data_IF_684873659865
#
_entry.id   IF_684873659865
#
_cell.length_a   1.000
_cell.length_b   1.000
_cell.length_c   1.000
_cell.angle_alpha   90.00
_cell.angle_beta   90.00
_cell.angle_gamma   90.00
#
_symmetry.space_group_name_H-M   'P 1'
#
loop_
_entity.id
_entity.type
_entity.pdbx_description
1 polymer ?
#
# COMPACT_ATOMS: atom_id res chain seq x y z
N UNK A 1 -3.60 1.80 -20.74
CA UNK A 1 -3.28 2.99 -19.47
C UNK A 1 -2.67 2.45 -18.45
N UNK A 2 -2.38 3.20 -17.41
CA UNK A 2 -2.42 2.27 -15.86
C UNK A 2 -3.81 1.62 -15.58
N UNK A 3 -3.26 0.75 -14.35
CA UNK A 3 -4.51 0.07 -14.24
C UNK A 3 -5.63 0.39 -13.12
N UNK A 4 -5.27 2.03 -12.72
CA UNK A 4 -5.80 2.49 -11.97
C UNK A 4 -6.76 2.99 -12.73
N UNK A 5 -7.06 3.33 -14.41
CA UNK A 5 -7.96 4.20 -15.05
C UNK A 5 -8.62 3.06 -15.68
N UNK A 6 -8.74 1.91 -15.85
CA UNK A 6 -9.47 0.88 -15.97
C UNK A 6 -9.34 0.15 -17.63
N UNK A 7 -8.07 0.39 -18.36
CA UNK A 7 -7.53 0.05 -19.39
C UNK A 7 -7.61 1.33 -20.38
N UNK A 8 -8.94 1.33 -20.56
CA UNK A 8 -9.44 1.85 -21.78
C UNK A 8 -9.95 3.52 -21.10
N UNK A 9 -9.90 4.34 -21.86
CA UNK A 9 -10.40 5.54 -21.73
C UNK A 9 -11.01 6.25 -23.01
N UNK A 10 -12.22 7.09 -23.83
CA UNK A 10 -12.82 7.73 -24.00
C UNK A 10 -11.40 8.94 -24.58
N UNK A 11 -10.73 9.23 -25.50
CA UNK A 11 -9.85 10.49 -25.66
C UNK A 11 -10.60 11.53 -26.69
N UNK A 12 -11.38 10.84 -27.45
CA UNK A 12 -11.84 12.16 -28.76
C UNK A 12 -13.35 12.39 -28.59
N UNK A 13 -13.36 13.81 -28.15
CA UNK A 13 -15.12 13.98 -27.55
C UNK A 13 -15.15 14.82 -28.76
N UNK A 14 -14.54 15.30 -29.59
CA UNK A 14 -14.89 15.76 -31.05
C UNK A 14 -15.79 15.34 -31.83
N UNK A 15 -15.93 13.97 -31.49
CA UNK A 15 -17.14 13.13 -32.57
C UNK A 15 -17.96 13.44 -32.34
N UNK A 16 -19.26 13.89 -32.30
CA UNK A 16 -20.30 13.60 -31.65
C UNK A 16 -21.61 13.99 -32.82
N UNK A 17 -23.07 13.30 -32.60
CA UNK A 17 -24.43 14.06 -33.15
C UNK A 17 -24.66 14.99 -32.46
N UNK A 18 -25.56 16.19 -33.25
CA UNK A 18 -25.92 17.25 -32.77
C UNK A 18 -26.62 17.37 -31.97
N UNK A 19 -27.71 18.05 -30.91
CA UNK A 19 -28.54 18.17 -30.44
C UNK A 19 -29.39 19.21 -30.52
N UNK A 20 -30.87 19.36 -29.89
CA UNK A 20 -31.71 20.08 -29.84
C UNK A 20 -31.44 21.70 -28.90
N UNK A 21 -30.72 20.83 -28.02
CA UNK A 21 -30.52 21.35 -26.72
C UNK A 21 -28.88 22.68 -27.12
N UNK A 22 -28.15 22.01 -27.79
CA UNK A 22 -27.31 22.44 -28.65
C UNK A 22 -27.16 23.47 -29.30
N UNK A 23 -27.98 23.41 -30.46
CA UNK A 23 -28.87 24.20 -31.35
C UNK A 23 -29.89 25.45 -30.77
N UNK A 24 -30.32 24.76 -29.82
CA UNK A 24 -30.64 26.39 -29.21
C UNK A 24 -29.80 27.02 -28.22
N UNK A 25 -28.80 26.39 -27.72
CA UNK A 25 -27.65 27.61 -27.09
C UNK A 25 -27.09 28.24 -28.30
N UNK A 26 -26.49 27.64 -29.28
CA UNK A 26 -26.07 28.07 -30.27
C UNK A 26 -26.58 29.26 -30.85
N UNK A 27 -28.02 29.45 -31.40
CA UNK A 27 -29.09 30.53 -31.45
C UNK A 27 -28.46 31.81 -30.51
N UNK A 28 -28.91 31.38 -29.07
CA UNK A 28 -28.03 32.72 -28.26
C UNK A 28 -26.74 33.63 -28.61
N UNK A 29 -25.92 32.59 -29.01
CA UNK A 29 -24.37 33.22 -28.86
C UNK A 29 -24.32 33.88 -30.40
N UNK A 30 -23.33 34.93 -29.80
CA UNK A 30 -22.67 35.93 -31.40
C UNK A 30 -21.90 35.00 -32.42
N UNK A 31 -22.53 35.70 -33.63
CA UNK A 31 -22.07 34.72 -35.04
C UNK A 31 -19.94 34.53 -34.80
N UNK A 32 -19.09 35.47 -33.85
CA UNK A 32 -18.07 35.06 -33.95
C UNK A 32 -17.95 33.87 -32.40
N UNK A 33 -19.11 33.64 -31.78
CA UNK A 33 -18.74 32.66 -30.27
C UNK A 33 -18.57 31.22 -31.18
N UNK A 34 -17.45 30.91 -30.59
CA UNK A 34 -16.91 29.11 -30.96
C UNK A 34 -17.55 28.26 -29.21
N UNK A 35 -18.39 27.63 -29.67
CA UNK A 35 -18.53 26.16 -28.70
C UNK A 35 -17.82 25.50 -28.51
N UNK A 36 -16.45 25.41 -27.65
CA UNK A 36 -16.23 24.04 -27.35
C UNK A 36 -15.82 22.83 -26.35
N UNK A 37 -15.96 21.48 -26.97
CA UNK A 37 -16.17 20.67 -25.90
C UNK A 37 -15.21 20.36 -24.51
N UNK A 38 -15.91 20.72 -23.19
CA UNK A 38 -14.97 20.37 -22.00
C UNK A 38 -15.01 22.51 -21.77
N UNK A 39 -15.66 22.99 -22.24
CA UNK A 39 -16.10 24.66 -20.91
C UNK A 39 -16.94 24.15 -20.63
N UNK A 40 -17.16 23.90 -19.01
CA UNK A 40 -17.63 23.49 -18.19
C UNK A 40 -19.44 24.67 -18.23
N UNK A 41 -19.06 25.89 -19.20
CA UNK A 41 -20.06 27.09 -18.73
C UNK A 41 -21.14 26.65 -19.72
N UNK A 42 -21.30 25.38 -21.14
CA UNK A 42 -21.87 25.33 -21.90
C UNK A 42 -22.28 23.96 -21.90
N UNK A 43 -23.66 23.33 -21.36
CA UNK A 43 -24.13 22.15 -21.16
C UNK A 43 -25.10 21.33 -22.44
N UNK A 44 -24.00 21.15 -23.75
CA UNK A 44 -24.57 20.99 -25.13
C UNK A 44 -25.74 19.55 -24.73
N UNK A 45 -25.36 18.80 -23.75
CA UNK A 45 -25.65 17.21 -24.13
C UNK A 45 -25.61 16.54 -25.31
N UNK A 46 -24.85 16.42 -26.33
CA UNK A 46 -24.48 15.73 -26.90
C UNK A 46 -23.81 14.66 -26.78
N UNK A 47 -24.74 13.71 -27.85
CA UNK A 47 -23.96 12.19 -27.99
C UNK A 47 -22.75 12.27 -28.35
N UNK A 48 -21.34 11.97 -27.47
CA UNK A 48 -20.09 11.60 -28.20
C UNK A 48 -19.98 10.28 -28.59
N UNK A 49 -19.31 9.72 -29.74
CA UNK A 49 -19.10 8.88 -30.27
C UNK A 49 -18.53 8.44 -29.81
N UNK A 50 -17.66 8.11 -28.63
CA UNK A 50 -16.37 7.85 -27.94
C UNK A 50 -17.10 7.23 -27.42
N UNK A 51 -18.55 7.62 -26.31
CA UNK A 51 -19.45 6.63 -24.70
C UNK A 51 -20.18 5.62 -25.96
N UNK A 52 -20.38 5.37 -26.93
CA UNK A 52 -21.29 4.68 -27.94
C UNK A 52 -20.51 3.13 -28.20
N UNK A 53 -19.49 2.97 -28.12
CA UNK A 53 -18.57 1.87 -28.25
C UNK A 53 -19.30 0.79 -27.20
N UNK A 54 -19.83 -0.20 -27.89
CA UNK A 54 -19.43 -1.64 -27.78
C UNK A 54 -18.35 -2.62 -27.80
N UNK A 55 -17.75 -3.37 -26.85
CA UNK A 55 -16.56 -4.32 -27.56
C UNK A 55 -17.11 -5.38 -28.31
N UNK A 56 -18.37 -6.08 -28.11
CA UNK A 56 -18.72 -6.61 -29.01
C UNK A 56 -19.55 -6.04 -30.27
N UNK A 57 -19.78 -5.15 -30.58
CA UNK A 57 -20.62 -4.36 -31.84
C UNK A 57 -20.15 -4.87 -32.94
N UNK A 58 -20.62 -4.46 -33.78
CA UNK A 58 -19.98 -4.62 -35.22
C UNK A 58 -18.97 -2.91 -35.59
N UNK A 59 -18.04 -3.49 -36.07
CA UNK A 59 -16.58 -2.59 -36.54
C UNK A 59 -17.35 -1.86 -37.48
N UNK A 60 -18.21 -2.32 -38.41
CA UNK A 60 -18.56 -1.47 -39.95
C UNK A 60 -19.99 -0.82 -39.45
N UNK A 61 -20.50 -0.88 -38.33
CA UNK A 61 -21.96 -0.11 -37.98
C UNK A 61 -21.52 1.51 -38.34
N UNK A 62 -22.46 1.81 -38.97
CA UNK A 62 -22.43 3.39 -39.76
C UNK A 62 -23.55 4.42 -38.53
N UNK A 63 -22.99 5.17 -38.49
CA UNK A 63 -23.95 6.17 -37.31
C UNK A 63 -23.48 7.62 -38.07
N UNK A 64 -24.52 8.57 -38.62
CA UNK A 64 -24.39 10.05 -38.76
C UNK A 64 -23.60 10.70 -37.90
N UNK A 65 -23.06 11.63 -38.22
CA UNK A 65 -22.51 12.69 -36.92
C UNK A 65 -22.49 14.11 -37.50
N UNK A 66 -22.26 14.89 -36.59
CA UNK A 66 -22.32 16.08 -37.14
C UNK A 66 -20.95 16.72 -36.77
N UNK A 67 -20.78 16.84 -35.64
CA UNK A 67 -18.92 17.63 -35.57
C UNK A 67 -18.21 16.24 -35.48
N UNK A 68 -16.66 16.58 -36.17
CA UNK A 68 -15.50 15.66 -36.10
C UNK A 68 -14.49 16.03 -35.48
N UNK A 69 -13.87 14.73 -34.76
CA UNK A 69 -12.51 15.46 -34.48
C UNK A 69 -11.52 15.11 -34.99
N UNK A 70 -9.84 15.39 -34.95
CA UNK A 70 -8.79 14.99 -35.98
C UNK A 70 -8.56 13.95 -35.61
N UNK A 71 -8.44 13.17 -34.60
CA UNK A 71 -7.37 12.12 -34.10
C UNK A 71 -7.64 10.88 -35.26
N UNK A 72 -8.78 10.50 -36.12
CA UNK A 72 -8.68 9.77 -37.31
C UNK A 72 -9.34 9.72 -37.82
N UNK A 73 -9.49 10.67 -39.15
CA UNK A 73 -10.31 11.07 -40.00
C UNK A 73 -9.97 10.73 -41.64
N UNK A 74 -11.02 10.03 -42.52
CA UNK A 74 -10.93 9.89 -43.48
C UNK A 74 -11.75 10.47 -44.50
N UNK A 75 -11.40 11.53 -44.92
CA UNK A 75 -12.38 12.39 -46.22
C UNK A 75 -11.86 12.04 -47.95
N UNK A 76 -12.80 11.90 -48.59
CA UNK A 76 -12.54 12.03 -49.49
C UNK A 76 -12.11 12.95 -50.42
N UNK A 77 -11.08 13.22 -51.34
CA UNK A 77 -10.49 14.22 -51.69
C UNK A 77 -11.85 15.19 -52.37
N UNK A 78 -12.41 15.00 -52.98
CA UNK A 78 -14.10 15.49 -53.54
C UNK A 78 -14.27 16.39 -52.59
N UNK A 79 -14.75 16.08 -51.49
CA UNK A 79 -14.95 16.76 -50.10
C UNK A 79 -14.06 18.30 -50.17
N UNK A 80 -12.69 18.09 -50.01
CA UNK A 80 -11.63 19.58 -49.63
C UNK A 80 -11.87 20.38 -51.17
N UNK A 81 -12.15 19.37 -52.20
CA UNK A 81 -11.93 20.35 -53.82
C UNK A 81 -13.07 21.13 -53.56
N UNK A 82 -14.63 20.69 -53.14
CA UNK A 82 -15.37 21.28 -53.28
C UNK A 82 -15.71 22.69 -52.61
N UNK A 83 -14.57 22.69 -51.37
CA UNK A 83 -14.32 23.73 -50.42
C UNK A 83 -14.91 23.94 -49.56
N UNK A 84 -14.97 22.86 -48.79
CA UNK A 84 -15.30 21.83 -47.46
C UNK A 84 -13.40 22.11 -46.67
N UNK A 85 -13.13 22.99 -45.32
CA UNK A 85 -12.07 22.98 -44.97
C UNK A 85 -12.11 22.85 -43.48
N UNK A 86 -10.53 23.16 -42.93
CA UNK A 86 -10.85 23.73 -41.44
C UNK A 86 -11.07 24.85 -41.05
N UNK A 87 -12.10 25.60 -40.49
CA UNK A 87 -12.28 27.24 -40.99
C UNK A 87 -11.15 27.40 -39.39
N UNK A 88 -10.18 28.36 -40.02
CA UNK A 88 -9.93 29.61 -38.46
C UNK A 88 -10.79 30.19 -37.72
N UNK A 89 -12.24 30.42 -38.24
CA UNK A 89 -13.06 31.40 -37.79
C UNK A 89 -14.39 30.77 -37.26
N UNK A 90 -15.19 31.17 -36.70
CA UNK A 90 -16.76 30.71 -36.39
C UNK A 90 -17.88 29.84 -37.18
N UNK A 91 -17.69 29.14 -38.16
CA UNK A 91 -18.76 28.47 -38.65
C UNK A 91 -19.39 27.97 -38.27
N UNK A 92 -21.04 28.45 -37.77
CA UNK A 92 -21.98 27.44 -37.63
C UNK A 92 -21.72 27.74 -35.51
N UNK A 93 -21.01 28.12 -34.97
CA UNK A 93 -20.61 28.59 -33.57
C UNK A 93 -19.03 27.46 -33.37
N UNK A 94 -18.82 26.85 -34.74
CA UNK A 94 -17.80 25.63 -34.28
C UNK A 94 -16.45 26.14 -35.02
N UNK A 95 -15.22 25.65 -35.27
CA UNK A 95 -13.87 26.08 -35.69
C UNK A 95 -13.65 24.26 -35.78
N UNK A 96 -12.32 24.41 -36.99
CA UNK A 96 -11.29 23.76 -37.26
C UNK A 96 -12.00 22.71 -38.01
N UNK A 97 -11.75 20.83 -36.73
CA UNK A 97 -12.42 19.90 -36.87
C UNK A 97 -13.76 19.93 -37.10
N UNK A 98 -14.54 20.49 -35.80
CA UNK A 98 -16.00 20.59 -35.95
C UNK A 98 -16.74 21.22 -36.45
N UNK A 99 -15.93 22.48 -37.10
CA UNK A 99 -16.51 23.27 -37.77
C UNK A 99 -16.60 22.55 -39.51
N UNK A 100 -15.26 21.36 -39.72
CA UNK A 100 -15.18 20.71 -41.08
C UNK A 100 -16.00 19.78 -41.32
N UNK A 101 -16.61 18.90 -39.85
CA UNK A 101 -17.77 18.25 -40.29
C UNK A 101 -19.49 19.15 -40.24
N UNK A 102 -19.67 20.26 -39.97
CA UNK A 102 -20.61 21.04 -39.97
C UNK A 102 -20.56 21.44 -41.75
N UNK A 103 -19.67 22.24 -41.76
CA UNK A 103 -19.70 22.48 -43.11
C UNK A 103 -19.29 21.18 -44.23
N UNK A 104 -19.59 19.87 -43.88
CA UNK A 104 -19.28 18.92 -44.94
C UNK A 104 -20.66 18.59 -45.03
N UNK A 105 -21.44 18.76 -44.30
CA UNK A 105 -22.79 18.69 -43.55
C UNK A 105 -23.85 19.92 -44.55
N UNK A 106 -23.63 20.89 -44.62
CA UNK A 106 -23.94 21.62 -45.34
C UNK A 106 -24.15 21.92 -46.70
N UNK A 107 -22.53 21.22 -47.23
CA UNK A 107 -22.43 20.72 -48.63
C UNK A 107 -22.83 19.53 -49.09
N UNK A 108 -23.98 19.41 -48.22
CA UNK A 108 -24.68 18.11 -49.05
C UNK A 108 -23.81 16.30 -48.89
N UNK A 109 -22.59 16.74 -48.14
CA UNK A 109 -21.79 15.66 -47.78
C UNK A 109 -22.46 14.87 -46.61
N UNK A 110 -22.52 13.15 -46.60
CA UNK A 110 -22.56 12.36 -45.19
C UNK A 110 -21.18 12.09 -44.26
N UNK A 111 -21.43 12.79 -43.08
CA UNK A 111 -20.35 12.78 -42.34
C UNK A 111 -21.03 11.10 -41.82
N UNK A 112 -20.17 10.68 -41.34
CA UNK A 112 -20.19 9.23 -40.79
C UNK A 112 -18.56 8.70 -39.31
N UNK A 113 -19.44 8.45 -38.05
CA UNK A 113 -18.46 7.44 -37.73
C UNK A 113 -19.32 6.36 -37.16
N UNK A 114 -17.74 5.83 -36.91
CA UNK A 114 -17.68 3.85 -36.66
C UNK A 114 -18.09 3.95 -35.20
N UNK A 115 -19.05 3.39 -34.51
CA UNK A 115 -19.03 3.37 -32.49
C UNK A 115 -18.08 2.60 -32.35
N UNK A 116 -17.85 1.18 -33.15
CA UNK A 116 -17.36 0.04 -32.64
C UNK A 116 -15.85 0.00 -32.88
N UNK A 117 -15.30 0.36 -34.46
CA UNK A 117 -14.25 0.55 -34.84
C UNK A 117 -13.21 1.38 -34.26
N UNK A 118 -12.53 0.41 -33.08
CA UNK A 118 -11.42 1.51 -32.29
C UNK A 118 -10.38 1.64 -32.93
N UNK A 119 -9.20 3.21 -32.55
CA UNK A 119 -8.21 3.17 -32.66
C UNK A 119 -7.39 3.44 -31.38
N UNK A 120 -6.25 3.45 -30.57
CA UNK A 120 -5.68 3.38 -29.54
C UNK A 120 -4.78 4.71 -29.72
N UNK A 121 -5.21 6.14 -28.92
CA UNK A 121 -4.46 7.02 -29.02
C UNK A 121 -3.28 6.88 -27.80
N UNK A 122 -1.46 7.00 -28.03
CA UNK A 122 -1.13 6.93 -27.35
C UNK A 122 -1.29 7.37 -25.72
N UNK A 123 -1.39 6.93 -24.62
CA UNK A 123 -1.28 7.53 -23.15
C UNK A 123 -0.43 8.94 -22.53
N UNK A 124 -1.13 9.94 -22.61
CA UNK A 124 -0.18 11.24 -22.28
C UNK A 124 -0.65 11.29 -20.72
N UNK A 125 0.13 10.99 -19.82
CA UNK A 125 -0.36 11.21 -18.39
C UNK A 125 -0.30 12.73 -17.85
N UNK A 126 -1.60 13.21 -17.31
CA UNK A 126 -2.05 14.50 -17.33
C UNK A 126 -1.63 14.78 -16.09
N UNK A 127 -1.05 16.19 -15.70
CA UNK A 127 -0.72 16.19 -14.51
C UNK A 127 -1.02 15.67 -12.99
N UNK A 128 -2.37 15.40 -13.15
CA UNK A 128 -3.19 15.00 -11.89
C UNK A 128 -2.86 13.27 -11.66
N UNK A 129 -2.69 12.64 -13.36
CA UNK A 129 -1.94 11.39 -13.41
C UNK A 129 -0.66 11.48 -12.68
N UNK A 130 -0.08 12.16 -13.36
CA UNK A 130 1.91 12.05 -12.96
C UNK A 130 1.97 12.31 -11.11
N UNK A 131 0.79 13.07 -10.45
CA UNK A 131 1.09 13.06 -9.25
C UNK A 131 1.05 11.92 -8.71
N UNK A 132 -0.76 11.17 -9.02
CA UNK A 132 -1.10 10.37 -8.43
C UNK A 132 -0.04 9.23 -8.83
N UNK A 133 0.77 8.63 -9.63
CA UNK A 133 1.68 7.76 -9.90
C UNK A 133 2.78 8.27 -9.05
N UNK A 134 3.22 9.71 -8.92
CA UNK A 134 3.95 9.99 -7.55
C UNK A 134 3.99 9.61 -6.06
N UNK A 135 2.78 9.48 -5.73
CA UNK A 135 1.78 9.01 -4.46
C UNK A 135 1.98 7.66 -4.35
N UNK A 136 1.74 6.88 -5.22
CA UNK A 136 1.51 5.44 -5.36
C UNK A 136 3.11 4.83 -5.49
N UNK A 137 3.53 5.65 -5.79
CA UNK A 137 5.02 5.05 -5.65
C UNK A 137 5.74 5.49 -4.28
N UNK A 138 5.40 6.71 -3.36
CA UNK A 138 5.36 6.68 -2.01
C UNK A 138 5.55 5.93 -1.58
N UNK A 139 3.91 5.59 -1.70
CA UNK A 139 3.10 4.36 -0.27
C UNK A 139 3.69 3.13 -0.82
N UNK A 140 4.09 2.73 -2.19
CA UNK A 140 5.24 1.65 -2.36
C UNK A 140 6.45 1.82 -1.97
N UNK A 141 7.23 2.43 -1.95
CA UNK A 141 8.25 2.81 -0.88
C UNK A 141 8.28 2.55 0.65
N UNK A 142 7.41 3.32 0.77
CA UNK A 142 6.81 3.15 2.16
C UNK A 142 6.34 1.75 2.79
N UNK A 143 5.73 1.00 2.24
CA UNK A 143 5.31 -0.20 2.02
C UNK A 143 6.58 -1.52 2.30
N UNK A 144 7.39 -1.35 1.54
CA UNK A 144 8.04 -2.70 0.97
C UNK A 144 9.26 -1.98 2.21
N UNK A 145 9.26 -0.60 3.09
CA UNK A 145 10.36 -0.27 4.02
C UNK A 145 10.08 -0.55 5.34
N UNK A 146 8.65 -0.62 5.38
CA UNK A 146 7.55 -1.71 6.36
C UNK A 146 7.95 -2.75 7.03
N UNK A 147 7.29 -3.42 5.26
CA UNK A 147 7.62 -4.90 5.38
C UNK A 147 9.18 -5.37 5.76
N UNK A 148 9.93 -4.65 5.05
CA UNK A 148 11.26 -5.00 5.77
C UNK A 148 11.64 -4.50 7.09
N UNK A 149 11.09 -3.64 7.99
CA UNK A 149 11.36 -3.93 9.09
C UNK A 149 10.85 -4.10 9.84
N UNK A 150 9.75 -4.99 9.55
CA UNK A 150 8.35 -6.08 10.09
C UNK A 150 9.28 -7.37 10.03
N UNK A 151 9.72 -7.65 8.71
CA UNK A 151 10.39 -9.15 8.52
C UNK A 151 11.80 -8.59 9.79
N UNK A 152 12.60 -7.73 9.59
CA UNK A 152 13.56 -7.61 10.56
C UNK A 152 13.60 -7.45 11.97
N UNK A 153 12.56 -6.95 12.47
CA UNK A 153 11.63 -7.17 13.52
C UNK A 153 11.34 -8.20 13.73
N UNK A 154 10.87 -9.31 13.24
CA UNK A 154 10.34 -10.49 13.36
C UNK A 154 11.85 -12.12 13.36
N UNK A 155 12.84 -11.56 12.73
CA UNK A 155 13.61 -12.06 12.64
C UNK A 155 14.63 -11.88 13.62
N UNK A 156 14.74 -10.69 14.49
CA UNK A 156 15.08 -10.24 15.86
C UNK A 156 14.60 -11.20 17.19
N UNK A 157 13.15 -11.10 16.73
CA UNK A 157 12.50 -11.61 17.98
C UNK A 157 12.29 -13.31 17.81
N UNK A 158 12.53 -13.75 16.76
CA UNK A 158 12.35 -15.17 16.27
C UNK A 158 13.95 -15.57 17.22
N UNK A 159 14.88 -14.80 16.81
CA UNK A 159 16.27 -15.19 17.12
C UNK A 159 16.59 -14.96 19.04
N UNK A 160 15.75 -14.16 19.39
CA UNK A 160 15.92 -13.89 20.77
C UNK A 160 14.86 -15.05 21.42
N UNK A 161 14.18 -15.58 20.66
CA UNK A 161 13.07 -16.94 21.37
C UNK A 161 13.51 -18.17 21.23
N UNK A 162 14.35 -18.18 20.43
CA UNK A 162 15.56 -19.32 19.83
C UNK A 162 16.64 -20.06 21.01
N UNK A 163 17.21 -18.42 21.21
CA UNK A 163 18.19 -18.29 22.50
C UNK A 163 17.77 -18.47 23.67
N UNK A 164 16.41 -17.81 24.20
CA UNK A 164 15.76 -18.24 25.51
C UNK A 164 15.21 -19.68 25.77
N UNK A 165 14.88 -20.09 24.25
CA UNK A 165 14.60 -21.71 24.67
C UNK A 165 15.42 -22.36 24.96
N UNK A 166 16.72 -22.55 24.12
CA UNK A 166 17.77 -22.69 24.23
C UNK A 166 18.50 -22.64 26.04
N UNK A 167 18.08 -21.51 26.33
CA UNK A 167 18.47 -21.61 28.28
C UNK A 167 17.61 -22.07 28.85
N UNK A 168 16.35 -22.32 28.38
CA UNK A 168 15.23 -22.87 29.24
C UNK A 168 15.76 -24.24 29.23
N UNK A 169 16.17 -25.07 28.08
CA UNK A 169 16.38 -26.68 27.62
C UNK A 169 17.98 -26.92 28.39
N UNK A 170 18.46 -25.91 28.56
CA UNK A 170 19.76 -26.17 29.43
C UNK A 170 18.90 -26.59 31.15
N UNK A 171 18.45 -25.08 31.64
CA UNK A 171 18.19 -25.07 33.00
C UNK A 171 17.89 -26.11 33.48
N UNK A 172 16.75 -26.19 32.24
CA UNK A 172 15.76 -27.73 32.82
C UNK A 172 16.85 -28.75 32.84
N UNK A 173 17.50 -29.27 32.02
CA UNK A 173 18.60 -30.60 32.21
C UNK A 173 19.14 -29.95 33.36
N UNK A 174 19.64 -28.84 33.80
CA UNK A 174 20.34 -28.50 34.98
C UNK A 174 19.75 -29.19 36.09
N UNK A 175 18.46 -28.37 35.98
CA UNK A 175 17.70 -28.92 37.65
C UNK A 175 17.06 -30.50 37.61
N UNK A 176 17.60 -31.00 36.61
CA UNK A 176 17.13 -32.89 36.83
C UNK A 176 18.53 -33.22 37.24
N UNK A 177 19.39 -32.78 36.68
CA UNK A 177 20.91 -33.54 37.02
C UNK A 177 21.36 -32.89 38.32
N UNK A 178 20.81 -31.64 39.07
CA UNK A 178 20.90 -31.53 40.39
C UNK A 178 19.99 -32.21 41.04
N UNK A 179 18.57 -32.29 41.04
CA UNK A 179 18.00 -33.40 41.23
C UNK A 179 17.94 -34.61 41.66
N UNK A 180 18.28 -35.52 40.51
CA UNK A 180 19.00 -36.70 40.73
C UNK A 180 20.51 -36.86 41.64
N UNK A 181 21.38 -35.83 41.35
CA UNK A 181 22.36 -35.63 42.69
C UNK A 181 21.93 -35.32 43.84
N UNK A 182 21.05 -34.75 44.25
CA UNK A 182 20.56 -34.26 45.44
C UNK A 182 19.78 -36.11 46.06
N UNK A 183 18.99 -36.34 45.20
CA UNK A 183 18.30 -38.02 45.46
C UNK A 183 19.37 -39.51 45.68
N UNK A 184 21.20 -39.12 44.73
CA UNK A 184 22.11 -40.08 44.73
C UNK A 184 22.09 -39.60 46.51
N UNK A 185 22.27 -38.50 46.69
CA UNK A 185 23.05 -37.87 48.20
C UNK A 185 21.77 -38.53 49.18
N UNK A 186 20.78 -38.33 49.08
CA UNK A 186 19.95 -38.94 49.90
C UNK A 186 20.28 -40.42 50.15
N UNK A 187 20.24 -41.49 49.15
CA UNK A 187 20.44 -42.62 49.05
C UNK A 187 22.23 -43.26 49.68
N UNK A 188 22.92 -42.11 49.39
CA UNK A 188 24.30 -42.06 50.50
C UNK A 188 24.03 -41.57 51.92
N UNK A 189 22.77 -40.97 52.09
CA UNK A 189 22.90 -40.61 53.38
C UNK A 189 21.60 -42.01 54.04
N UNK A 190 21.13 -42.27 53.43
CA UNK A 190 20.26 -43.03 53.99
C UNK A 190 21.38 -44.67 53.94
N UNK A 191 21.73 -45.14 52.73
CA UNK A 191 22.94 -46.39 53.12
C UNK A 191 23.99 -45.92 54.45
N UNK A 192 24.21 -44.51 54.70
CA UNK A 192 25.13 -44.13 55.83
C UNK A 192 24.34 -44.28 57.17
N UNK A 193 23.06 -44.59 57.24
CA UNK A 193 21.81 -44.48 58.22
C UNK A 193 21.64 -46.44 58.29
N UNK A 194 21.52 -46.89 57.27
CA UNK A 194 21.64 -48.21 57.37
C UNK A 194 22.86 -48.94 57.12
N UNK A 195 23.69 -48.45 57.65
CA UNK A 195 25.45 -49.17 58.32
C UNK A 195 25.82 -49.07 59.53
N UNK A 196 25.32 -47.75 60.38
CA UNK A 196 25.42 -47.40 61.71
C UNK A 196 24.72 -48.27 63.03
N UNK A 197 24.58 -49.56 62.84
CA UNK A 197 23.93 -49.92 64.23
C UNK A 197 25.43 -50.21 64.90
N UNK A 198 25.47 -49.57 65.98
CA UNK A 198 26.38 -49.27 66.73
C UNK A 198 27.90 -48.79 66.59
N UNK A 199 27.49 -47.64 66.71
CA UNK A 199 28.82 -46.83 67.82
C UNK A 199 28.24 -44.98 68.35
N UNK A 200 28.36 -45.35 69.65
CA UNK A 200 27.45 -43.71 69.97
C UNK A 200 28.18 -42.88 70.20
N UNK A 201 29.42 -42.99 69.73
CA UNK A 201 30.89 -41.88 69.95
C UNK A 201 31.47 -41.03 68.52
N UNK A 202 31.02 -40.96 67.30
CA UNK A 202 31.89 -40.53 65.93
C UNK A 202 30.24 -40.17 65.80
N UNK A 203 29.21 -39.81 66.22
CA UNK A 203 28.01 -39.05 65.76
C UNK A 203 28.25 -37.64 66.23
N UNK A 204 29.31 -37.05 66.99
CA UNK A 204 29.36 -35.85 67.62
C UNK A 204 29.88 -34.98 67.06
N UNK A 205 31.46 -35.34 66.32
CA UNK A 205 31.93 -34.31 65.64
C UNK A 205 31.29 -34.22 64.01
N UNK A 206 30.63 -35.41 62.97
CA UNK A 206 29.67 -34.72 62.08
C UNK A 206 29.03 -34.15 61.89
N UNK A 207 28.07 -34.29 63.39
CA UNK A 207 26.94 -33.09 63.20
C UNK A 207 27.54 -31.74 63.55
N UNK A 208 28.98 -31.53 64.02
CA UNK A 208 29.26 -29.97 63.98
C UNK A 208 30.18 -29.40 62.41
N UNK A 209 30.23 -30.40 61.87
CA UNK A 209 30.77 -30.00 60.00
C UNK A 209 29.21 -29.58 59.32
N UNK A 210 28.49 -30.57 59.43
CA UNK A 210 27.05 -30.94 58.51
C UNK A 210 26.18 -29.27 59.19
N UNK A 211 26.44 -28.85 59.76
CA UNK A 211 26.68 -27.38 60.80
C UNK A 211 26.64 -26.07 60.17
N UNK A 212 28.35 -26.42 60.10
CA UNK A 212 28.97 -25.07 59.95
C UNK A 212 28.82 -25.10 58.10
N UNK A 213 29.06 -26.08 57.57
CA UNK A 213 28.58 -26.11 56.08
C UNK A 213 26.82 -25.69 55.83
N UNK A 214 25.80 -25.81 56.39
CA UNK A 214 24.67 -25.46 56.10
C UNK A 214 24.74 -23.48 57.13
N UNK A 215 25.43 -23.67 57.76
CA UNK A 215 25.32 -22.24 57.94
C UNK A 215 25.89 -20.91 57.30
N UNK A 216 27.18 -21.95 56.53
CA UNK A 216 28.05 -20.79 55.61
C UNK A 216 27.19 -20.52 54.11
N UNK A 217 25.74 -22.02 53.90
CA UNK A 217 25.56 -22.04 52.64
C UNK A 217 24.54 -20.97 53.12
N UNK A 218 23.41 -20.45 54.28
CA UNK A 218 22.77 -19.96 54.55
C UNK A 218 23.47 -18.64 54.36
N UNK A 219 24.16 -18.48 55.24
CA UNK A 219 24.96 -16.66 55.04
C UNK A 219 25.08 -16.46 53.35
N UNK A 220 25.90 -17.52 52.66
CA UNK A 220 25.60 -16.96 51.64
C UNK A 220 24.87 -16.21 50.64
N UNK A 221 23.62 -17.18 51.04
CA UNK A 221 22.30 -16.49 50.57
C UNK A 221 21.56 -15.21 50.79
N UNK A 222 22.18 -14.98 52.15
CA UNK A 222 21.59 -13.69 52.76
C UNK A 222 22.49 -12.57 52.28
N UNK A 223 24.01 -13.06 51.68
CA UNK A 223 24.94 -11.63 51.39
C UNK A 223 24.47 -11.79 50.17
N UNK A 224 24.00 -12.55 49.05
CA UNK A 224 23.68 -12.77 47.58
C UNK A 224 22.57 -11.78 48.03
N UNK A 225 21.13 -12.00 48.70
CA UNK A 225 20.04 -11.59 48.55
C UNK A 225 20.35 -9.99 49.26
N UNK A 226 21.23 -10.05 50.44
CA UNK A 226 21.36 -8.79 50.58
C UNK A 226 22.41 -7.62 49.30
N UNK A 227 23.22 -8.06 49.13
CA UNK A 227 23.65 -7.56 47.38
C UNK A 227 22.79 -7.31 46.40
N UNK A 228 21.64 -7.93 46.39
CA UNK A 228 20.56 -7.91 45.23
C UNK A 228 19.40 -6.64 45.82
N UNK A 229 19.38 -6.49 46.99
CA UNK A 229 18.93 -5.29 47.86
C UNK A 229 19.54 -4.68 47.77
N UNK A 230 20.97 -4.02 48.11
CA UNK A 230 21.31 -2.85 47.93
C UNK A 230 21.84 -2.43 46.53
N UNK A 231 21.40 -3.45 45.78
CA UNK A 231 21.74 -3.00 44.28
C UNK A 231 19.93 -2.38 43.64
N UNK A 232 18.87 -2.96 44.16
CA UNK A 232 17.45 -2.68 44.07
C UNK A 232 17.38 -1.15 44.74
N UNK A 233 18.12 -0.64 45.84
CA UNK A 233 17.79 0.14 46.57
C UNK A 233 18.75 1.53 45.57
N UNK A 234 20.19 1.01 45.25
CA UNK A 234 20.77 2.33 44.56
C UNK A 234 20.21 2.28 42.99
N UNK A 235 19.49 1.39 42.17
CA UNK A 235 19.06 1.59 40.96
C UNK A 235 17.86 2.14 41.45
N UNK A 236 16.95 2.21 42.34
CA UNK A 236 15.77 3.23 42.91
C UNK A 236 16.01 4.38 43.18
N UNK A 237 16.70 5.12 43.73
CA UNK A 237 17.76 6.11 44.24
C UNK A 237 18.34 6.89 43.05
N UNK A 238 19.08 6.00 41.89
CA UNK A 238 19.27 6.53 40.81
C UNK A 238 18.10 7.07 39.73
N UNK A 239 16.42 6.44 40.07
CA UNK A 239 15.50 6.81 39.31
C UNK A 239 14.76 7.84 39.81
N UNK A 240 15.34 8.28 40.92
CA UNK A 240 14.66 9.11 41.96
C UNK A 240 15.61 10.59 41.38
N UNK A 241 16.83 10.42 41.19
CA UNK A 241 17.35 11.71 41.36
C UNK A 241 17.70 11.88 39.80
N UNK A 242 17.09 10.89 38.44
CA UNK A 242 16.85 11.23 36.97
C UNK A 242 15.61 11.95 37.15
N UNK A 243 14.68 11.86 38.00
CA UNK A 243 13.52 12.78 37.29
C UNK A 243 13.22 13.97 38.26
N UNK A 244 14.34 14.48 39.32
CA UNK A 244 14.50 15.55 39.96
C UNK A 244 15.16 17.04 39.27
N UNK A 245 15.44 16.67 38.15
CA UNK A 245 16.39 17.29 36.85
C UNK A 245 15.49 17.79 35.69
N UNK A 246 14.41 17.75 35.84
CA UNK A 246 13.25 17.48 34.61
C UNK A 246 12.21 18.87 34.95
N UNK A 247 12.45 19.70 35.81
CA UNK A 247 11.34 20.71 36.36
C UNK A 247 12.24 22.44 36.61
#
# INVERSE_FOLDING_TARGET
>A
LPDWLGGEQPYDLNSWQESETALALADTLDEDAVIVEGYAEYATWRPHLAYLRDPYGDPDMEMEIDGVGGVSILAKAKVFRSGVHFPAFSFEKHAETEGFGKMAKRMQYSVVGLPHYTIWHLYEPSLDDIRHMEEMEKERKAREAEELKNKERMDKIQSQFDDTASEWEKDKSEIVDAQKAADAAKDVAGGVKDAAGNVKEAAKEVAGEAKAAAKGAADGVKDTAKGLADKADKAAEAVVKDKGAAE
#
